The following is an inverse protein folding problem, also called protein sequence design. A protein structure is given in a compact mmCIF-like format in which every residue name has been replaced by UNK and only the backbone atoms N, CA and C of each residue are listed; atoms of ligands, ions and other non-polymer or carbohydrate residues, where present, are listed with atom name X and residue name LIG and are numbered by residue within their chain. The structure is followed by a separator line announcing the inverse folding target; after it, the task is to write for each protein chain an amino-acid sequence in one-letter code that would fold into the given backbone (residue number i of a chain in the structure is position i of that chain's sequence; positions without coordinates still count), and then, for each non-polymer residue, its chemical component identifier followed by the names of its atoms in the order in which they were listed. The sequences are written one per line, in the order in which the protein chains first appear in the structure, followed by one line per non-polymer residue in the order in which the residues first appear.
data_IF_177812731398
#
_entry.id   IF_177812731398
#
_cell.length_a   1.000
_cell.length_b   1.000
_cell.length_c   1.000
_cell.angle_alpha   90.00
_cell.angle_beta   90.00
_cell.angle_gamma   90.00
#
_symmetry.space_group_name_H-M   'P 1'
#
loop_
_entity.id
_entity.type
_entity.pdbx_description
1 polymer ?
#
# COMPACT_ATOMS: atom_id res chain seq x y z
N UNK A 1 16.12 8.84 -23.43
CA UNK A 1 15.89 8.35 -21.75
C UNK A 1 16.19 6.74 -21.53
N UNK A 2 17.14 6.27 -20.92
CA UNK A 2 17.71 5.32 -21.03
C UNK A 2 16.71 3.82 -20.57
N UNK A 3 16.47 3.17 -20.85
CA UNK A 3 15.82 2.14 -20.62
C UNK A 3 16.33 1.30 -19.31
N UNK A 4 15.06 1.48 -18.16
CA UNK A 4 15.67 0.68 -16.59
C UNK A 4 16.68 -0.85 -17.41
N UNK A 5 17.87 -0.52 -16.56
CA UNK A 5 19.20 -1.87 -17.09
C UNK A 5 18.53 -2.60 -17.04
N UNK A 6 18.80 -4.01 -18.33
CA UNK A 6 18.46 -5.56 -17.78
C UNK A 6 19.42 -6.03 -16.51
N UNK A 7 20.07 -5.32 -16.11
CA UNK A 7 20.57 -5.28 -14.90
C UNK A 7 19.63 -5.90 -13.72
N UNK A 8 18.93 -5.05 -13.10
CA UNK A 8 17.73 -4.62 -12.68
C UNK A 8 16.73 -5.97 -12.66
N UNK A 9 16.48 -6.52 -13.54
CA UNK A 9 15.95 -7.43 -14.15
C UNK A 9 16.33 -8.28 -13.23
N UNK A 10 17.46 -8.84 -13.95
CA UNK A 10 18.30 -10.09 -13.07
C UNK A 10 18.36 -10.11 -11.90
N UNK A 11 18.10 -9.06 -10.92
CA UNK A 11 17.95 -9.05 -9.22
C UNK A 11 16.73 -9.85 -8.98
N UNK A 12 15.73 -10.24 -10.11
CA UNK A 12 14.76 -10.45 -9.69
C UNK A 12 13.79 -11.95 -10.29
N UNK A 13 14.59 -13.09 -9.66
CA UNK A 13 14.29 -14.75 -10.24
C UNK A 13 12.94 -14.76 -10.72
N UNK A 14 12.23 -14.57 -10.03
CA UNK A 14 10.77 -15.04 -10.46
C UNK A 14 10.64 -14.18 -12.26
N UNK A 15 10.75 -13.67 -12.39
CA UNK A 15 10.99 -12.87 -13.71
C UNK A 15 12.14 -14.00 -15.21
N UNK A 16 12.19 -14.91 -14.17
CA UNK A 16 13.03 -15.89 -15.40
C UNK A 16 12.05 -16.65 -15.46
N UNK A 17 11.13 -17.38 -15.21
CA UNK A 17 10.07 -18.02 -14.87
C UNK A 17 9.02 -18.38 -15.09
N UNK A 18 8.50 -16.40 -15.29
CA UNK A 18 7.09 -16.09 -15.90
C UNK A 18 7.08 -14.86 -16.52
N UNK A 19 6.11 -14.08 -16.59
CA UNK A 19 5.91 -12.81 -17.32
C UNK A 19 4.93 -12.87 -15.60
N UNK A 20 5.56 -11.44 -15.23
CA UNK A 20 4.72 -11.69 -13.85
C UNK A 20 3.91 -10.04 -14.22
N UNK A 21 2.93 -9.59 -14.06
CA UNK A 21 2.05 -8.31 -13.87
C UNK A 21 0.88 -8.56 -12.21
N UNK A 22 1.49 -8.66 -11.46
CA UNK A 22 0.40 -9.22 -10.02
C UNK A 22 1.40 -8.34 -9.49
N UNK A 23 2.41 -6.96 -9.10
CA UNK A 23 2.47 -5.98 -8.42
C UNK A 23 1.72 -5.85 -7.36
N UNK A 24 0.36 -5.59 -7.85
CA UNK A 24 -0.35 -4.68 -7.42
C UNK A 24 -1.43 -5.92 -6.08
N UNK A 25 -0.90 -7.17 -5.54
CA UNK A 25 -1.23 -8.12 -4.88
C UNK A 25 -0.17 -8.62 -4.36
N UNK A 26 1.25 -9.30 -5.01
CA UNK A 26 2.30 -9.35 -3.95
C UNK A 26 2.97 -9.20 -5.15
N UNK A 27 4.96 -8.37 -4.82
CA UNK A 27 5.81 -7.93 -5.25
C UNK A 27 6.33 -9.19 -5.54
N UNK A 28 7.42 -8.88 -6.57
CA UNK A 28 8.59 -9.58 -6.65
C UNK A 28 9.91 -9.43 -6.04
N UNK A 29 10.52 -10.39 -5.37
CA UNK A 29 11.26 -10.22 -4.36
C UNK A 29 12.79 -10.08 -4.95
N UNK A 30 13.75 -9.27 -4.75
CA UNK A 30 14.97 -9.44 -5.32
C UNK A 30 16.20 -10.53 -4.60
N UNK A 31 16.84 -10.96 -5.54
CA UNK A 31 17.37 -11.77 -4.75
C UNK A 31 18.38 -11.91 -3.48
N UNK A 32 18.83 -10.46 -3.87
CA UNK A 32 19.43 -10.31 -2.23
C UNK A 32 18.71 -10.77 -0.73
N UNK A 33 17.36 -11.05 -0.98
CA UNK A 33 16.68 -11.58 0.20
C UNK A 33 17.37 -12.56 0.23
N UNK A 34 17.88 -13.46 -0.93
CA UNK A 34 18.55 -14.40 -0.19
C UNK A 34 19.66 -14.74 1.12
N UNK A 35 20.19 -13.72 1.20
CA UNK A 35 21.44 -12.99 1.74
C UNK A 35 21.12 -12.73 3.39
N UNK A 36 19.54 -12.36 3.31
CA UNK A 36 19.33 -11.39 4.41
C UNK A 36 18.63 -12.79 5.62
N UNK A 37 17.83 -13.76 4.68
CA UNK A 37 17.68 -14.81 5.14
C UNK A 37 18.79 -15.79 5.82
N UNK A 38 20.17 -15.89 5.10
CA UNK A 38 21.35 -16.57 5.43
C UNK A 38 21.46 -15.68 6.93
N UNK A 39 21.72 -14.58 7.01
CA UNK A 39 22.13 -13.73 7.80
C UNK A 39 21.44 -14.01 8.99
N UNK A 40 19.88 -13.91 8.91
CA UNK A 40 19.07 -13.90 9.99
C UNK A 40 19.26 -15.45 10.32
N UNK A 41 19.31 -16.45 9.81
CA UNK A 41 19.81 -17.56 10.40
C UNK A 41 20.78 -18.15 11.13
N UNK A 42 22.36 -17.20 10.55
CA UNK A 42 23.18 -17.09 11.66
C UNK A 42 23.30 -16.55 12.67
N UNK A 43 22.21 -15.21 12.35
CA UNK A 43 22.36 -14.52 13.85
C UNK A 43 21.40 -15.57 14.93
N UNK A 44 20.42 -16.37 14.71
CA UNK A 44 19.59 -17.07 15.41
C UNK A 44 20.50 -18.48 16.05
N UNK A 45 21.41 -18.58 15.15
CA UNK A 45 22.49 -19.77 15.70
C UNK A 45 23.41 -19.26 16.40
N UNK A 46 24.07 -18.27 16.40
CA UNK A 46 24.98 -17.58 16.86
C UNK A 46 24.97 -15.94 17.62
N UNK A 47 23.49 -16.61 18.63
CA UNK A 47 22.54 -15.46 19.39
C UNK A 47 23.74 -14.80 20.38
N UNK A 48 23.37 -13.17 20.37
CA UNK A 48 24.37 -12.56 21.12
C UNK A 48 23.05 -11.71 22.05
N UNK A 49 23.93 -10.98 22.82
CA UNK A 49 22.88 -10.13 23.55
C UNK A 49 22.32 -8.53 23.14
N UNK A 50 23.51 -8.13 22.32
CA UNK A 50 23.11 -7.25 21.55
C UNK A 50 21.85 -7.50 19.81
N UNK A 51 21.55 -8.47 20.00
CA UNK A 51 20.97 -8.45 18.92
C UNK A 51 19.91 -7.87 18.47
N UNK A 52 19.05 -7.50 20.03
CA UNK A 52 18.32 -6.75 20.10
C UNK A 52 18.25 -5.47 19.15
N UNK A 53 19.50 -5.04 19.80
CA UNK A 53 19.77 -3.29 19.46
C UNK A 53 20.36 -3.56 17.74
N UNK A 54 20.58 -4.48 17.38
CA UNK A 54 21.01 -4.96 16.25
C UNK A 54 20.03 -4.69 15.06
N UNK A 55 18.40 -5.31 15.52
CA UNK A 55 17.32 -5.40 15.22
C UNK A 55 16.69 -4.52 15.30
N UNK A 56 16.26 -3.40 16.25
CA UNK A 56 15.40 -2.25 16.39
C UNK A 56 16.31 -1.70 15.56
N UNK A 57 17.95 -1.21 15.28
CA UNK A 57 18.13 0.07 14.82
C UNK A 57 18.09 -0.36 13.27
N UNK A 58 18.26 -1.66 12.16
CA UNK A 58 17.79 -1.81 11.46
C UNK A 58 16.36 -1.80 11.08
N UNK A 59 15.47 -1.97 11.88
CA UNK A 59 13.87 -1.87 11.59
C UNK A 59 13.88 -0.19 11.70
N UNK A 60 14.88 0.77 12.52
CA UNK A 60 14.23 2.36 12.58
C UNK A 60 15.30 2.59 10.62
N UNK A 61 16.20 2.35 10.75
CA UNK A 61 16.56 2.75 9.39
C UNK A 61 15.71 1.99 8.40
N UNK A 62 14.86 1.84 8.14
CA UNK A 62 13.71 0.92 7.25
C UNK A 62 12.72 1.97 8.01
N UNK A 63 11.95 2.19 8.30
CA UNK A 63 11.13 3.74 9.19
C UNK A 63 11.67 4.38 7.97
N UNK A 64 13.16 5.13 8.39
CA UNK A 64 13.57 6.07 8.29
C UNK A 64 13.26 5.74 6.56
N UNK A 65 13.78 5.46 5.59
CA UNK A 65 13.86 4.81 4.19
C UNK A 65 12.08 4.57 4.12
N UNK A 66 11.55 4.24 4.34
CA UNK A 66 10.03 4.76 4.15
C UNK A 66 9.93 6.22 4.15
N UNK A 67 10.24 6.70 5.51
CA UNK A 67 10.00 8.50 5.48
C UNK A 67 10.56 9.02 4.69
N UNK A 68 11.37 9.15 3.91
CA UNK A 68 12.06 9.31 2.78
C UNK A 68 11.39 9.44 1.78
N UNK A 69 11.40 8.40 0.92
CA UNK A 69 10.10 7.52 0.21
C UNK A 69 9.12 8.54 0.05
N UNK A 70 7.93 8.83 1.38
CA UNK A 70 7.00 9.15 1.21
C UNK A 70 7.59 10.91 1.73
N UNK A 71 8.70 11.38 1.59
CA UNK A 71 8.11 13.10 2.22
C UNK A 71 7.99 13.21 3.50
N UNK A 72 8.29 12.01 4.34
CA UNK A 72 7.68 12.69 5.93
C UNK A 72 9.32 12.48 6.85
N UNK A 73 8.86 13.68 7.66
CA UNK A 73 9.88 13.67 8.64
C UNK A 73 10.38 12.64 9.38
N UNK A 74 11.71 12.18 9.93
CA UNK A 74 12.74 11.64 10.37
C UNK A 74 11.14 11.31 12.08
N UNK A 75 11.29 10.07 12.75
CA UNK A 75 10.55 9.66 13.72
C UNK A 75 9.06 9.83 13.28
N UNK A 76 8.46 10.11 12.32
CA UNK A 76 7.19 9.91 12.00
C UNK A 76 6.58 8.75 11.39
N UNK A 77 6.98 7.87 11.16
CA UNK A 77 6.66 6.04 10.50
C UNK A 77 6.89 5.24 11.68
N UNK A 78 5.58 4.44 11.97
CA UNK A 78 6.04 3.43 12.84
C UNK A 78 6.12 2.02 12.21
N UNK A 79 5.83 1.16 12.79
CA UNK A 79 6.03 -0.25 11.60
C UNK A 79 5.31 -1.41 12.85
N UNK A 80 4.33 -1.91 11.78
CA UNK A 80 3.76 -3.23 12.04
C UNK A 80 3.47 -4.69 10.76
N UNK A 81 2.88 -5.63 11.37
CA UNK A 81 2.80 -6.53 10.32
C UNK A 81 1.87 -5.91 9.18
N UNK A 82 0.87 -5.69 9.43
CA UNK A 82 0.01 -5.41 8.24
C UNK A 82 -1.02 -3.40 8.83
N UNK A 83 -2.30 -3.63 7.46
CA UNK A 83 -2.81 -2.69 7.79
C UNK A 83 -3.89 -2.67 8.97
N UNK A 84 -4.14 -3.77 9.23
CA UNK A 84 -5.40 -3.92 9.58
C UNK A 84 -4.48 -3.76 11.51
N UNK A 85 -3.15 -4.26 12.07
CA UNK A 85 -3.18 -3.76 12.98
C UNK A 85 -2.48 -2.22 13.36
N UNK A 86 -1.77 -1.78 12.47
CA UNK A 86 -2.17 -0.31 12.05
C UNK A 86 -3.81 0.56 12.27
N UNK A 87 -4.79 0.40 11.52
CA UNK A 87 -5.83 0.77 11.83
C UNK A 87 -6.73 0.21 12.59
N UNK A 88 -6.50 -0.62 13.39
CA UNK A 88 -7.07 -0.74 14.67
C UNK A 88 -6.56 -0.32 15.81
N UNK A 89 -5.05 0.24 15.68
CA UNK A 89 -4.61 0.90 16.75
C UNK A 89 -4.77 2.41 16.84
N UNK A 90 -4.77 3.20 15.25
CA UNK A 90 -5.61 3.88 15.22
C UNK A 90 -6.73 4.86 15.53
N UNK A 91 -7.58 3.65 15.17
CA UNK A 91 -9.20 3.97 15.86
C UNK A 91 -8.98 3.51 16.81
N UNK A 92 -7.94 2.50 18.09
CA UNK A 92 -8.28 2.79 19.25
C UNK A 92 -7.70 3.99 20.14
N UNK A 93 -7.53 4.71 19.43
CA UNK A 93 -6.95 6.36 20.03
C UNK A 93 -8.23 7.43 19.76
N UNK A 94 -9.12 7.06 19.06
CA UNK A 94 -9.68 7.93 18.89
C UNK A 94 -11.22 7.84 19.91
N UNK A 95 -12.28 8.56 20.16
CA UNK A 95 -13.26 8.85 21.08
C UNK A 95 -14.41 8.94 20.06
N UNK A 96 -15.38 7.92 20.17
CA UNK A 96 -16.61 8.06 19.57
C UNK A 96 -17.88 8.34 20.18
N UNK A 97 -17.90 9.10 21.88
CA UNK A 97 -19.01 9.27 22.54
C UNK A 97 -19.63 10.63 22.63
N UNK A 98 -18.79 11.35 21.57
CA UNK A 98 -19.37 12.70 21.19
C UNK A 98 -20.28 12.81 20.30
N UNK A 99 -20.54 13.99 19.99
CA UNK A 99 -21.36 14.30 18.42
C UNK A 99 -20.79 13.89 17.22
N UNK A 100 -18.59 14.36 17.49
CA UNK A 100 -17.95 13.86 16.49
C UNK A 100 -17.36 12.06 16.55
N UNK A 101 -18.32 11.49 15.50
CA UNK A 101 -18.10 10.55 15.75
C UNK A 101 -18.42 9.35 14.40
N UNK A 102 -18.67 10.25 13.62
CA UNK A 102 -18.80 9.73 12.02
C UNK A 102 -17.41 9.42 11.66
N UNK A 103 -17.48 8.08 10.83
CA UNK A 103 -16.72 7.46 9.98
C UNK A 103 -16.76 7.36 8.76
N UNK A 104 -15.87 8.55 7.40
CA UNK A 104 -16.12 8.14 6.23
C UNK A 104 -15.48 7.66 5.42
N UNK A 105 -15.91 6.82 4.85
CA UNK A 105 -15.29 5.88 3.73
C UNK A 105 -15.73 5.71 2.61
N UNK A 106 -15.33 5.26 1.50
CA UNK A 106 -16.12 4.81 0.02
C UNK A 106 -16.17 2.98 -0.04
N UNK A 107 -16.81 2.89 -1.18
CA UNK A 107 -16.80 1.54 -1.10
C UNK A 107 -15.55 0.54 -1.67
N UNK A 108 -14.78 1.20 -2.36
CA UNK A 108 -13.98 0.94 -3.19
C UNK A 108 -12.19 0.56 -1.86
N UNK A 109 -13.02 1.25 -0.55
CA UNK A 109 -11.80 0.40 -0.16
C UNK A 109 -11.42 -1.38 0.14
N UNK A 110 -10.00 -1.33 0.40
CA UNK A 110 -10.01 -2.68 0.86
C UNK A 110 -10.96 -3.26 1.85
N UNK A 111 -11.64 -4.58 2.13
CA UNK A 111 -11.74 -4.88 2.80
C UNK A 111 -12.09 -4.90 4.31
N UNK A 112 -10.68 -4.75 4.40
CA UNK A 112 -9.88 -4.15 6.21
C UNK A 112 -10.76 -3.35 6.79
N UNK A 113 -10.72 -2.30 5.79
CA UNK A 113 -11.34 -0.90 6.06
C UNK A 113 -12.49 -0.84 6.96
N UNK A 114 -13.76 -1.37 5.92
CA UNK A 114 -14.99 -1.01 6.75
C UNK A 114 -15.36 -2.19 7.92
N UNK A 115 -14.37 -3.36 7.68
CA UNK A 115 -14.75 -4.57 8.64
C UNK A 115 -14.09 -4.29 10.14
N UNK A 116 -12.96 -3.41 10.33
CA UNK A 116 -11.77 -2.79 11.21
C UNK A 116 -13.27 -1.55 11.76
N UNK A 117 -13.59 0.04 11.14
CA UNK A 117 -14.66 0.27 11.26
C UNK A 117 -16.10 0.00 12.31
N UNK A 118 -16.61 -1.02 11.07
CA UNK A 118 -17.92 -1.53 11.60
C UNK A 118 -17.51 -2.29 13.27
N UNK A 119 -16.30 -2.91 13.25
CA UNK A 119 -15.96 -3.60 14.60
C UNK A 119 -16.37 -2.38 15.57
N UNK A 120 -15.28 -0.96 15.36
CA UNK A 120 -15.96 0.04 16.18
C UNK A 120 -17.29 0.48 16.77
N UNK A 121 -17.90 0.14 15.92
CA UNK A 121 -19.68 0.53 16.04
C UNK A 121 -20.00 0.45 17.21
N UNK A 122 -19.64 -1.22 17.70
CA UNK A 122 -19.78 -0.78 19.63
C UNK A 122 -19.50 -0.14 20.53
N UNK A 123 -18.77 1.04 20.04
CA UNK A 123 -18.47 1.78 21.09
C UNK A 123 -18.25 3.38 20.52
N UNK A 124 -19.23 3.23 19.74
CA UNK A 124 -20.22 4.24 18.81
C UNK A 124 -19.36 4.91 17.69
N UNK A 125 -19.08 4.20 16.90
CA UNK A 125 -18.44 5.21 15.62
C UNK A 125 -19.59 4.67 14.89
N UNK A 126 -20.21 5.69 13.78
CA UNK A 126 -21.00 6.27 13.11
C UNK A 126 -20.40 5.68 11.41
N UNK A 127 -20.54 4.39 11.04
CA UNK A 127 -19.89 4.13 9.24
C UNK A 127 -20.61 4.88 8.33
N UNK A 128 -20.17 5.91 8.19
CA UNK A 128 -20.78 6.32 6.25
C UNK A 128 -20.16 5.69 5.46
N UNK A 129 -20.76 5.22 4.29
CA UNK A 129 -20.59 4.58 2.82
C UNK A 129 -20.54 5.38 2.06
N UNK A 130 -19.75 5.82 0.93
CA UNK A 130 -19.68 6.99 -0.13
C UNK A 130 -19.76 5.94 -1.11
N UNK A 131 -21.37 5.64 -1.82
CA UNK A 131 -20.98 4.58 -3.08
C UNK A 131 -19.93 5.33 -4.05
N UNK A 132 -19.20 4.57 -4.76
CA UNK A 132 -18.63 4.90 -6.06
C UNK A 132 -19.38 4.80 -7.58
N UNK A 133 -18.32 5.49 -8.23
CA UNK A 133 -19.51 5.83 -9.69
C UNK A 133 -18.13 5.16 -10.63
N UNK A 134 -18.68 4.03 -11.43
CA UNK A 134 -18.23 3.33 -13.05
C UNK A 134 -16.72 3.24 -12.32
N UNK A 135 -16.41 2.47 -10.73
CA UNK A 135 -15.31 1.55 -10.53
C UNK A 135 -14.24 2.90 -9.73
N UNK A 136 -15.03 4.38 -9.51
CA UNK A 136 -13.99 5.86 -9.13
C UNK A 136 -14.77 5.95 -8.29
N UNK A 137 -13.90 6.56 -7.14
CA UNK A 137 -14.47 7.31 -5.96
C UNK A 137 -15.39 8.69 -7.00
N UNK A 138 -16.69 9.04 -6.09
CA UNK A 138 -17.52 10.57 -6.61
C UNK A 138 -16.79 11.45 -5.74
N UNK A 139 -15.96 12.07 -5.59
CA UNK A 139 -15.59 12.95 -5.30
C UNK A 139 -16.28 14.20 -4.55
N UNK A 140 -17.30 14.52 -5.27
CA UNK A 140 -18.12 15.51 -5.35
C UNK A 140 -19.21 15.16 -3.82
N UNK A 141 -19.37 13.87 -4.16
CA UNK A 141 -20.54 12.87 -3.15
C UNK A 141 -19.59 12.82 -1.85
N UNK A 142 -18.14 12.17 -2.13
CA UNK A 142 -17.40 11.92 -0.78
C UNK A 142 -17.40 13.79 -0.01
N UNK A 143 -16.75 14.15 -0.34
CA UNK A 143 -16.93 15.94 0.19
C UNK A 143 -18.04 16.48 0.96
N UNK A 144 -19.28 16.01 0.20
CA UNK A 144 -20.85 16.28 0.50
C UNK A 144 -21.19 15.70 2.02
N UNK A 145 -20.04 14.13 2.34
CA UNK A 145 -20.41 13.29 3.01
C UNK A 145 -19.64 13.92 4.69
N UNK A 146 -18.85 14.64 4.12
CA UNK A 146 -18.16 15.05 5.44
C UNK A 146 -18.87 16.57 5.80
N UNK A 147 -19.11 16.45 6.95
CA UNK A 147 -19.61 17.51 7.64
C UNK A 147 -18.94 17.62 9.46
N UNK A 148 -19.64 18.54 10.21
CA UNK A 148 -19.15 18.63 11.56
C UNK A 148 -19.25 17.41 12.47
N UNK A 149 -20.19 16.16 12.11
CA UNK A 149 -20.04 15.01 12.96
C UNK A 149 -19.13 14.07 12.48
N UNK A 150 -18.05 14.62 11.80
CA UNK A 150 -16.90 13.64 10.83
C UNK A 150 -15.96 13.63 12.19
N UNK A 151 -15.58 12.68 12.52
CA UNK A 151 -14.33 12.17 13.12
C UNK A 151 -12.97 12.19 12.48
N UNK A 152 -13.34 11.34 11.39
CA UNK A 152 -12.20 10.76 10.52
C UNK A 152 -12.72 10.72 9.17
N UNK A 153 -12.05 11.04 8.17
CA UNK A 153 -12.72 10.43 6.92
C UNK A 153 -10.93 9.23 6.70
N UNK A 154 -11.38 7.78 5.91
CA UNK A 154 -11.01 7.14 5.96
C UNK A 154 -10.45 6.19 4.39
N UNK A 155 -9.44 6.90 3.67
CA UNK A 155 -10.13 6.45 2.47
C UNK A 155 -9.00 6.10 1.65
N UNK A 156 -8.82 5.16 0.67
CA UNK A 156 -7.58 4.47 -0.29
C UNK A 156 -7.23 5.80 -1.14
N UNK A 157 -5.64 5.90 -1.07
CA UNK A 157 -4.81 6.82 -2.08
C UNK A 157 -5.42 6.11 -3.64
N UNK A 158 -5.08 4.49 -3.53
CA UNK A 158 -5.15 3.81 -5.12
C UNK A 158 -6.38 2.65 -4.99
N UNK A 159 -7.39 2.60 -5.44
CA UNK A 159 -8.41 1.73 -5.50
C UNK A 159 -7.75 0.12 -5.72
N UNK A 160 -8.11 -0.73 -5.09
CA UNK A 160 -7.18 -1.66 -5.48
C UNK A 160 -8.24 -2.62 -6.29
N UNK A 161 -9.13 -2.81 -7.00
CA UNK A 161 -10.15 -3.19 -7.75
C UNK A 161 -10.08 -2.60 -9.18
N UNK A 162 -9.45 -1.27 -9.72
CA UNK A 162 -9.64 -0.37 -10.36
C UNK A 162 -8.31 0.32 -11.07
N UNK A 163 -7.38 0.17 -9.92
CA UNK A 163 -6.26 1.24 -9.80
C UNK A 163 -6.18 2.72 -10.35
N UNK A 164 -7.87 3.19 -10.05
CA UNK A 164 -8.32 4.35 -9.81
C UNK A 164 -7.36 5.19 -9.31
N UNK A 165 -6.81 6.35 -9.04
CA UNK A 165 -6.26 7.40 -8.24
C UNK A 165 -7.17 8.33 -7.58
N UNK A 166 -7.52 8.85 -6.05
CA UNK A 166 -7.95 9.40 -5.47
C UNK A 166 -7.69 10.60 -5.22
N UNK A 167 -7.98 12.07 -5.80
CA UNK A 167 -7.43 13.53 -5.30
C UNK A 167 -7.49 13.76 -3.45
N UNK A 168 -6.70 12.90 -3.19
CA UNK A 168 -6.38 12.89 -1.48
C UNK A 168 -6.37 14.31 -0.98
N UNK A 169 -5.69 15.23 -1.68
CA UNK A 169 -5.17 16.27 -1.21
C UNK A 169 -6.97 17.28 -1.32
N UNK A 170 -7.36 16.93 -1.76
CA UNK A 170 -8.86 17.48 -1.79
C UNK A 170 -9.63 17.30 -1.12
N UNK A 171 -9.48 15.84 -0.60
CA UNK A 171 -10.70 14.93 0.41
C UNK A 171 -9.90 15.77 1.80
N UNK A 172 -8.45 15.74 1.98
CA UNK A 172 -7.75 16.31 3.35
C UNK A 172 -8.12 17.86 3.33
N UNK A 173 -8.65 18.61 2.29
CA UNK A 173 -9.02 19.93 2.70
C UNK A 173 -10.32 19.77 3.00
N UNK A 174 -11.12 19.01 2.52
CA UNK A 174 -12.68 19.15 3.04
C UNK A 174 -12.37 18.39 4.17
N UNK A 175 -11.93 17.43 4.74
CA UNK A 175 -12.07 16.51 5.89
C UNK A 175 -11.74 18.00 6.92
N UNK A 176 -9.93 18.77 6.19
CA UNK A 176 -9.63 19.34 7.68
C UNK A 176 -10.93 20.55 8.22
N UNK A 177 -11.14 21.23 6.82
CA UNK A 177 -11.98 22.13 6.85
C UNK A 177 -13.32 21.91 7.76
N UNK A 178 -13.67 20.68 7.80
CA UNK A 178 -14.75 20.36 8.76
C UNK A 178 -14.23 19.90 10.47
N UNK A 179 -12.86 19.77 10.31
CA UNK A 179 -12.38 19.46 11.47
C UNK A 179 -12.26 18.44 11.86
N UNK A 180 -12.45 17.51 10.83
CA UNK A 180 -12.21 15.84 10.95
C UNK A 180 -10.90 15.94 10.70
N UNK A 181 -10.30 14.37 10.99
CA UNK A 181 -8.82 13.59 10.70
C UNK A 181 -9.14 13.03 9.28
N UNK A 182 -7.86 12.80 8.47
CA UNK A 182 -7.90 12.13 7.57
C UNK A 182 -6.34 10.92 7.43
N UNK A 183 -6.88 9.34 7.34
CA UNK A 183 -6.21 9.26 6.96
C UNK A 183 -6.28 7.66 5.75
N UNK A 184 -4.97 8.17 4.94
CA UNK A 184 -4.83 7.44 3.92
C UNK A 184 -4.67 5.68 3.56
N UNK A 185 -4.99 4.66 3.03
CA UNK A 185 -4.18 3.53 2.58
C UNK A 185 -3.62 3.68 1.08
N UNK A 186 -2.57 3.95 1.46
CA UNK A 186 -1.18 4.11 0.14
C UNK A 186 -0.82 2.60 0.04
N UNK A 187 -1.08 1.58 -0.39
CA UNK A 187 -0.89 0.36 -0.19
C UNK A 187 -0.65 0.26 -1.63
N UNK A 188 -1.31 1.07 -2.66
CA UNK A 188 -1.80 0.99 -3.87
C UNK A 188 -0.73 1.69 -4.68
N UNK A 189 -0.23 2.73 -3.86
CA UNK A 189 0.33 3.61 -4.28
C UNK A 189 1.96 3.75 -3.99
N UNK A 190 2.25 3.53 -2.88
CA UNK A 190 3.86 3.97 -2.32
C UNK A 190 4.24 2.52 -3.11
N UNK A 191 5.49 3.01 -4.04
CA UNK A 191 6.26 2.42 -4.86
C UNK A 191 6.23 2.59 -6.45
N UNK A 192 4.86 2.90 -6.82
CA UNK A 192 4.67 3.01 -8.06
C UNK A 192 3.81 4.24 -8.30
N UNK A 193 3.38 5.54 -7.69
CA UNK A 193 3.20 6.79 -7.53
C UNK A 193 4.11 7.49 -6.52
N UNK A 194 4.77 8.37 -6.93
CA UNK A 194 5.21 9.56 -6.14
C UNK A 194 3.99 9.82 -5.05
N UNK A 195 4.43 9.78 -3.92
CA UNK A 195 3.49 9.63 -2.45
C UNK A 195 4.41 11.03 -1.75
N UNK A 196 3.99 12.13 -1.67
CA UNK A 196 4.39 13.08 -0.39
C UNK A 196 3.28 13.08 0.20
N UNK A 197 3.36 13.21 1.71
CA UNK A 197 2.62 13.19 2.68
C UNK A 197 2.07 14.76 3.00
N UNK A 198 2.72 15.95 2.45
CA UNK A 198 3.01 17.40 3.08
C UNK A 198 1.83 17.96 1.79
N UNK A 199 2.47 17.44 0.46
CA UNK A 199 1.59 17.72 -0.55
C UNK A 199 -0.58 16.95 -0.33
N UNK A 200 -0.42 15.49 -0.25
CA UNK A 200 -1.56 15.26 0.31
C UNK A 200 -2.32 15.71 1.63
N UNK A 201 -1.41 16.35 2.35
CA UNK A 201 -2.08 17.32 3.64
C UNK A 201 -2.71 16.29 4.60
N UNK A 202 -2.22 14.59 4.58
CA UNK A 202 -2.41 13.80 5.36
C UNK A 202 -2.75 13.72 6.76
N UNK A 203 -3.04 13.50 7.71
CA UNK A 203 -2.69 13.12 9.27
C UNK A 203 -2.23 11.93 9.32
N UNK A 204 -2.80 10.52 8.51
CA UNK A 204 -2.19 9.41 8.75
C UNK A 204 -2.14 8.72 7.27
N UNK A 205 -0.89 8.21 7.00
CA UNK A 205 -0.64 7.30 6.25
C UNK A 205 -0.07 5.76 5.96
N UNK A 206 -1.23 4.72 5.73
CA UNK A 206 -0.42 3.38 5.93
C UNK A 206 -0.09 2.76 4.81
N UNK A 207 0.94 1.75 4.86
CA UNK A 207 0.96 1.08 3.31
C UNK A 207 1.86 0.08 3.88
N UNK A 208 2.45 -0.52 3.08
CA UNK A 208 2.87 -1.87 3.18
C UNK A 208 4.01 -2.09 1.88
N UNK A 209 5.16 -3.67 2.44
CA UNK A 209 6.40 -3.41 1.66
C UNK A 209 6.30 -4.89 0.43
N UNK A 210 4.76 -5.61 0.89
CA UNK A 210 4.68 -6.85 -0.07
C UNK A 210 3.97 -6.29 -1.22
N UNK A 211 3.58 -5.31 -1.60
CA UNK A 211 2.99 -4.69 -3.05
C UNK A 211 4.27 -4.18 -3.80
N UNK A 212 4.23 -3.33 -3.91
CA UNK A 212 5.19 -2.31 -5.02
C UNK A 212 6.50 -2.07 -4.31
N UNK A 213 6.76 -1.82 -3.21
CA UNK A 213 8.57 -2.23 -2.62
C UNK A 213 8.93 -3.84 -2.52
N UNK A 214 8.92 -4.40 -3.32
CA UNK A 214 9.13 -5.85 -3.23
C UNK A 214 9.79 -6.67 -1.78
N UNK A 215 9.24 -6.47 -0.93
CA UNK A 215 8.94 -6.78 0.15
C UNK A 215 8.12 -7.79 1.11
N UNK A 216 8.87 -8.05 2.10
CA UNK A 216 7.48 -9.07 2.87
C UNK A 216 6.55 -8.66 3.48
N UNK A 217 5.88 -9.09 4.71
CA UNK A 217 4.78 -8.55 5.51
C UNK A 217 5.29 -7.15 6.62
N UNK A 218 5.52 -6.57 5.97
CA UNK A 218 6.39 -5.15 6.65
C UNK A 218 5.02 -3.92 6.55
N UNK A 219 4.12 -3.20 7.33
CA UNK A 219 3.38 -2.27 7.50
C UNK A 219 3.69 -1.55 8.12
N UNK A 220 3.70 -0.07 7.26
CA UNK A 220 3.93 0.82 7.88
C UNK A 220 2.89 1.86 8.31
N UNK A 221 2.97 3.16 9.10
CA UNK A 221 1.93 4.05 9.28
C UNK A 221 2.75 5.35 9.47
N UNK A 222 2.55 6.08 8.49
CA UNK A 222 2.67 7.66 8.80
C UNK A 222 2.03 8.18 9.62
N UNK A 223 2.53 9.17 10.83
CA UNK A 223 1.36 10.19 11.72
C UNK A 223 2.02 11.26 11.66
N UNK A 224 1.38 12.40 11.48
CA UNK A 224 1.81 13.66 11.65
C UNK A 224 1.84 14.45 12.59
N UNK A 225 3.34 14.73 12.84
CA UNK A 225 3.85 14.83 14.03
C UNK A 225 3.12 15.62 14.84
N UNK A 226 2.47 16.80 14.59
CA UNK A 226 2.02 17.74 15.60
C UNK A 226 0.65 16.78 16.25
N UNK A 227 0.17 15.46 15.81
CA UNK A 227 -0.64 14.59 16.72
C UNK A 227 -0.17 13.33 17.66
N UNK A 228 1.11 13.59 17.33
CA UNK A 228 1.72 12.29 18.27
C UNK A 228 1.54 12.53 19.86
N UNK A 229 1.46 13.49 20.12
CA UNK A 229 1.21 13.96 21.56
C UNK A 229 -0.25 13.47 22.48
N UNK A 230 -0.90 13.84 21.20
CA UNK A 230 -2.45 13.64 21.54
C UNK A 230 -2.88 12.05 21.58
N UNK A 231 -2.11 11.28 20.89
CA UNK A 231 -2.60 9.73 20.63
C UNK A 231 -2.51 8.89 21.65
N UNK A 232 -3.23 8.67 22.00
CA UNK A 232 -3.23 7.00 23.35
C UNK A 232 -3.67 6.40 22.49
N UNK A 233 -3.20 5.23 21.74
CA UNK A 233 -3.47 3.76 21.23
C UNK A 233 -3.95 3.21 22.82
N UNK A 234 -5.24 2.12 22.79
CA UNK A 234 -5.67 1.40 23.06
C UNK A 234 -5.29 -0.19 23.16
N UNK A 235 -5.15 -0.54 21.87
CA UNK A 235 -4.22 -1.01 21.47
C UNK A 235 -3.19 -0.69 21.58
N UNK A 236 -1.98 -1.21 22.04
CA UNK A 236 -0.68 -0.88 22.53
C UNK A 236 0.17 -1.94 23.00
N UNK A 237 1.59 -1.99 23.07
CA UNK A 237 2.06 -3.06 23.35
C UNK A 237 3.61 -2.03 24.19
N UNK A 238 4.46 -3.10 24.36
CA UNK A 238 5.84 -2.83 25.46
C UNK A 238 6.94 -1.84 23.87
N UNK A 239 6.59 -2.01 22.80
CA UNK A 239 7.51 -1.16 22.12
C UNK A 239 6.89 0.50 21.95
N UNK A 240 5.90 0.46 22.41
CA UNK A 240 5.24 1.62 22.38
C UNK A 240 5.80 2.76 23.26
N UNK A 241 6.46 2.30 24.42
CA UNK A 241 6.88 2.87 25.20
C UNK A 241 8.22 3.66 25.00
N UNK A 242 8.79 5.11 25.99
CA UNK A 242 9.63 5.82 26.04
C UNK A 242 11.10 5.14 25.94
N UNK A 243 10.84 3.98 26.76
CA UNK A 243 12.28 3.32 26.86
C UNK A 243 12.28 1.44 26.86
N UNK A 244 11.93 0.97 25.81
CA UNK A 244 11.04 -0.31 26.05
C UNK A 244 12.37 -1.34 26.37
N UNK A 245 13.36 -1.36 25.75
CA UNK A 245 14.40 -2.04 26.42
C UNK A 245 15.06 -1.54 27.80
N UNK A 246 14.24 -0.73 28.66
CA UNK A 246 14.25 -0.57 30.05
C UNK A 246 13.74 -1.56 30.70
N UNK A 247 12.71 -2.39 30.10
CA UNK A 247 11.88 -3.21 30.27
C UNK A 247 10.92 -2.70 31.88
N UNK A 248 11.27 -1.20 32.19
CA UNK A 248 10.32 -0.57 33.17
C UNK A 248 8.68 -0.57 32.72
N UNK A 249 8.12 -0.82 34.16
CA UNK A 249 7.03 -0.75 34.27
C UNK A 249 6.42 0.72 34.37
N UNK A 250 6.68 1.38 32.99
CA UNK A 250 5.98 2.88 32.74
C UNK A 250 4.49 2.76 31.77
N UNK A 251 4.34 4.03 31.87
CA UNK A 251 2.76 4.35 31.01
C UNK A 251 2.94 5.54 30.44
N UNK A 252 4.27 5.75 30.34
CA UNK A 252 4.98 7.06 29.28
C UNK A 252 5.11 6.31 27.68
N UNK A 253 4.06 7.28 26.97
CA UNK A 253 4.51 6.67 25.42
C UNK A 253 5.52 7.17 24.85
N UNK A 254 6.60 6.76 23.56
CA UNK A 254 7.95 7.31 23.25
C UNK A 254 7.05 8.59 22.31
N UNK A 255 7.70 9.25 22.13
CA UNK A 255 7.75 10.89 21.64
C UNK A 255 7.47 10.82 20.37
N UNK A 256 7.58 9.94 19.72
CA UNK A 256 7.55 9.87 18.32
C UNK A 256 6.73 8.83 17.73
N UNK A 257 6.48 8.54 16.38
CA UNK A 257 5.75 7.54 16.07
C UNK A 257 5.89 5.89 16.45
N UNK A 258 7.04 5.66 17.00
CA UNK A 258 6.68 4.50 18.16
C UNK A 258 5.90 4.15 18.57
N UNK A 259 5.42 4.99 19.43
CA UNK A 259 4.02 5.06 20.02
C UNK A 259 2.71 4.09 19.78
N UNK A 260 2.92 4.47 18.25
CA UNK A 260 2.17 3.70 17.26
C UNK A 260 2.59 2.32 17.19
N UNK A 261 3.33 1.60 17.94
CA UNK A 261 3.86 0.34 17.46
C UNK A 261 2.79 -0.78 18.47
N UNK A 262 3.15 -2.05 18.38
CA UNK A 262 2.74 -2.98 19.25
C UNK A 262 3.60 -3.94 20.25
N UNK A 263 3.65 -5.28 20.26
CA UNK A 263 3.95 -5.97 21.64
C UNK A 263 5.44 -6.02 20.32
N UNK A 264 6.14 -7.40 20.83
CA UNK A 264 7.46 -7.84 20.13
C UNK A 264 7.71 -7.84 18.90
N UNK A 265 8.11 -7.02 18.21
CA UNK A 265 8.07 -7.16 16.68
C UNK A 265 8.59 -8.11 15.52
N UNK A 266 8.42 -8.06 14.21
CA UNK A 266 8.69 -9.25 13.86
C UNK A 266 9.71 -8.72 13.04
N UNK A 267 10.96 -8.79 13.51
CA UNK A 267 12.42 -8.06 12.32
C UNK A 267 12.77 -8.57 11.39
N UNK A 268 12.46 -10.02 11.13
CA UNK A 268 12.86 -10.86 9.96
C UNK A 268 11.35 -10.53 8.35
N UNK A 269 10.34 -9.89 8.55
CA UNK A 269 9.45 -9.24 8.08
C UNK A 269 10.40 -7.70 7.55
N UNK A 270 11.01 -6.99 8.60
CA UNK A 270 11.53 -5.86 7.85
C UNK A 270 12.54 -5.81 7.30
N UNK A 271 13.64 -7.24 8.18
CA UNK A 271 14.72 -7.12 6.92
C UNK A 271 14.60 -7.64 5.63
N UNK A 272 13.05 -8.58 5.41
CA UNK A 272 13.22 -8.79 4.24
C UNK A 272 12.69 -8.24 3.12
N UNK A 273 12.15 -6.79 3.86
CA UNK A 273 11.40 -5.44 3.15
C UNK A 273 12.84 -4.79 2.60
N UNK A 274 13.23 -4.53 3.04
CA UNK A 274 14.86 -4.04 3.12
C UNK A 274 15.70 -3.55 1.58
N UNK A 275 15.82 -4.88 1.11
CA UNK A 275 16.59 -4.45 -0.64
C UNK A 275 15.65 -4.22 -1.59
N UNK A 276 14.32 -4.61 -1.10
CA UNK A 276 13.35 -3.74 -2.70
C UNK A 276 12.88 -2.49 -2.09
N UNK A 277 13.02 -1.68 -0.93
CA UNK A 277 12.79 -0.47 -0.83
C UNK A 277 14.19 0.05 -1.61
N UNK A 278 15.04 -0.18 -1.25
CA UNK A 278 16.77 0.05 -1.34
C UNK A 278 16.67 0.06 -2.61
N UNK A 279 16.44 -1.26 -3.64
CA UNK A 279 16.31 -1.13 -5.04
C UNK A 279 15.63 0.52 -5.66
N UNK A 280 14.36 0.14 -4.95
CA UNK A 280 13.49 1.10 -5.41
C UNK A 280 13.64 3.00 -5.49
N UNK A 281 14.41 2.70 -4.44
CA UNK A 281 15.10 4.54 -3.75
C UNK A 281 16.01 4.43 -4.79
N UNK A 282 16.89 3.20 -5.27
CA UNK A 282 18.12 3.40 -6.13
C UNK A 282 17.40 4.10 -7.83
N UNK A 283 16.64 3.30 -8.10
CA UNK A 283 15.80 3.44 -9.46
C UNK A 283 15.36 4.67 -9.27
N UNK A 284 14.86 5.37 -8.16
CA UNK A 284 14.20 6.33 -7.96
C UNK A 284 12.54 6.53 -8.54
N UNK A 285 11.42 7.06 -7.38
CA UNK A 285 9.93 7.52 -7.66
C UNK A 285 9.48 7.70 -9.12
N UNK A 286 10.36 8.45 -9.54
CA UNK A 286 9.60 9.62 -10.61
C UNK A 286 9.71 8.25 -12.15
N UNK A 287 11.36 7.84 -11.78
CA UNK A 287 11.45 6.85 -12.90
C UNK A 287 10.39 5.86 -12.94
N UNK A 288 10.13 5.02 -11.45
CA UNK A 288 9.48 3.94 -11.81
C UNK A 288 8.35 4.64 -12.18
N UNK A 289 7.28 5.64 -11.89
CA UNK A 289 6.12 6.30 -12.12
C UNK A 289 6.73 6.16 -13.63
N UNK A 290 7.21 7.14 -14.30
CA UNK A 290 7.24 7.11 -15.72
C UNK A 290 7.19 5.83 -16.70
N UNK A 291 8.23 4.86 -16.43
CA UNK A 291 7.73 3.75 -16.76
C UNK A 291 6.62 2.78 -16.47
N UNK A 292 6.03 2.95 -15.59
CA UNK A 292 4.50 2.67 -15.16
C UNK A 292 3.48 3.08 -16.08
N UNK A 293 3.75 4.21 -16.43
CA UNK A 293 3.12 5.21 -17.11
C UNK A 293 2.95 4.54 -18.74
N UNK A 294 4.37 4.47 -19.24
CA UNK A 294 4.42 3.82 -20.58
C UNK A 294 3.57 2.13 -20.76
N UNK A 295 4.10 1.63 -19.69
CA UNK A 295 3.53 0.08 -19.85
C UNK A 295 1.85 0.12 -19.53
N UNK A 296 1.42 0.58 -18.61
CA UNK A 296 -0.22 1.19 -18.16
C UNK A 296 -0.71 1.20 -19.75
N UNK A 297 -0.27 2.52 -20.18
CA UNK A 297 -0.46 2.87 -21.60
C UNK A 297 -0.27 2.04 -22.82
N UNK A 298 0.22 1.22 -22.49
CA UNK A 298 0.43 0.43 -24.14
C UNK A 298 -0.49 -0.74 -23.50
N UNK A 299 -0.94 -1.70 -22.25
CA UNK A 299 -2.07 -2.24 -22.03
C UNK A 299 -2.91 -2.15 -22.12
N UNK A 300 -3.78 -0.42 -21.71
CA UNK A 300 -4.97 0.17 -22.61
C UNK A 300 -5.10 0.34 -23.58
N UNK A 301 -4.23 0.42 -24.52
CA UNK A 301 -3.83 0.74 -25.97
C UNK A 301 -4.13 -0.38 -26.64
N UNK A 302 -3.72 -1.99 -26.34
CA UNK A 302 -4.34 -3.15 -27.16
C UNK A 302 -5.20 -3.63 -26.51
N UNK A 303 -6.06 -2.94 -25.29
CA UNK A 303 -7.00 -3.18 -24.80
C UNK A 303 -8.05 -2.66 -26.02
N UNK A 304 -7.73 -1.41 -25.97
CA UNK A 304 -8.41 -1.12 -27.24
C UNK A 304 -8.82 -1.24 -28.51
N UNK A 305 -7.46 -2.11 -28.85
CA UNK A 305 -7.39 -2.64 -30.22
C UNK A 305 -8.31 -3.75 -30.31
N UNK A 306 -8.28 -4.34 -28.80
CA UNK A 306 -9.06 -5.78 -28.85
C UNK A 306 -10.37 -5.87 -28.26
N UNK A 307 -10.82 -4.68 -28.32
CA UNK A 307 -12.31 -4.21 -27.71
C UNK A 307 -12.83 -4.23 -26.88
N UNK A 308 -11.18 -4.75 -25.85
CA UNK A 308 -11.67 -4.93 -24.12
C UNK A 308 -12.45 -3.51 -23.42
N UNK A 309 -13.21 -3.86 -22.30
CA UNK A 309 -13.78 -2.52 -21.91
C UNK A 309 -12.62 -2.56 -20.38
N UNK A 310 -11.79 -1.38 -20.84
CA UNK A 310 -10.66 -0.74 -19.77
C UNK A 310 -11.52 -0.06 -18.58
N UNK A 311 -11.26 -0.69 -17.23
CA UNK A 311 -12.54 -0.10 -16.37
C UNK A 311 -11.10 1.53 -15.07
N UNK A 312 -10.06 1.23 -15.59
CA UNK A 312 -8.99 2.02 -14.93
C UNK A 312 -8.99 3.24 -15.74
N UNK A 313 -9.07 4.39 -14.92
CA UNK A 313 -9.27 5.99 -15.41
C UNK A 313 -8.18 6.04 -16.60
N UNK A 314 -8.05 6.73 -17.51
CA UNK A 314 -7.16 6.93 -18.44
C UNK A 314 -6.29 7.57 -18.99
N UNK A 315 -6.73 8.86 -17.58
CA UNK A 315 -5.45 9.96 -17.55
C UNK A 315 -4.57 9.61 -16.23
N UNK A 316 -3.18 9.91 -16.48
CA UNK A 316 -2.07 9.90 -15.57
C UNK A 316 -1.88 9.87 -14.69
N UNK A 317 -2.78 11.13 -14.28
CA UNK A 317 -2.59 11.57 -12.78
C UNK A 317 -4.08 10.65 -12.01
N UNK A 318 -4.73 10.19 -12.72
CA UNK A 318 -6.05 9.37 -12.36
C UNK A 318 -6.22 8.07 -11.97
N UNK A 319 -4.84 7.71 -12.67
CA UNK A 319 -4.48 5.77 -12.29
C UNK A 319 -3.07 5.46 -11.64
N UNK A 320 -3.09 4.57 -10.99
CA UNK A 320 -2.19 3.78 -10.40
C UNK A 320 -1.08 3.01 -11.29
N UNK A 321 -0.69 1.64 -10.92
CA UNK A 321 0.49 1.17 -11.61
C UNK A 321 -0.73 -0.26 -12.19
N UNK A 322 -2.31 0.05 -11.82
CA UNK A 322 -3.29 -1.28 -12.35
C UNK A 322 -3.50 -1.08 -13.23
N UNK A 323 -4.02 -2.00 -14.38
CA UNK A 323 -5.25 -2.15 -15.35
C UNK A 323 -5.89 -2.90 -15.44
N UNK A 324 -7.10 -2.46 -15.40
CA UNK A 324 -8.29 -3.49 -14.93
C UNK A 324 -9.09 -3.43 -16.19
N UNK A 325 -9.50 -4.93 -16.81
CA UNK A 325 -10.16 -5.15 -17.37
C UNK A 325 -11.33 -6.10 -17.47
N UNK A 326 -12.54 -5.51 -18.00
CA UNK A 326 -13.59 -6.06 -18.06
C UNK A 326 -14.22 -6.85 -19.19
N UNK A 327 -14.87 -8.06 -19.37
CA UNK A 327 -15.07 -8.71 -20.64
C UNK A 327 -16.01 -10.33 -20.15
N UNK A 328 -17.00 -10.79 -20.49
CA UNK A 328 -17.57 -12.10 -20.52
C UNK A 328 -16.32 -13.00 -20.15
N UNK A 329 -16.32 -13.98 -19.24
CA UNK A 329 -15.54 -15.08 -19.06
C UNK A 329 -14.36 -14.46 -18.68
N UNK A 330 -14.19 -13.20 -17.81
CA UNK A 330 -12.43 -12.72 -17.47
C UNK A 330 -12.17 -13.35 -16.19
N UNK A 331 -12.27 -13.96 -15.68
CA UNK A 331 -12.32 -14.76 -14.35
C UNK A 331 -11.90 -15.89 -14.99
N UNK A 332 -12.44 -16.81 -15.79
CA UNK A 332 -11.89 -17.83 -16.62
C UNK A 332 -10.82 -18.11 -17.32
N UNK A 333 -10.45 -16.39 -17.98
CA UNK A 333 -9.22 -16.60 -18.99
C UNK A 333 -8.60 -16.01 -17.41
N UNK A 334 -8.62 -15.38 -16.87
CA UNK A 334 -7.29 -14.82 -16.00
C UNK A 334 -7.16 -16.03 -15.29
N UNK A 335 -7.27 -17.88 -14.95
CA UNK A 335 -7.01 -18.62 -14.24
C UNK A 335 -6.22 -19.30 -15.63
N UNK A 336 -6.75 -19.46 -16.98
CA UNK A 336 -5.74 -19.58 -18.27
C UNK A 336 -4.72 -19.22 -18.17
N UNK A 337 -4.38 -17.83 -18.40
CA UNK A 337 -3.33 -17.02 -18.27
C UNK A 337 -2.15 -17.66 -17.27
N UNK A 338 -2.58 -17.76 -16.12
CA UNK A 338 -1.94 -17.72 -15.06
C UNK A 338 -1.28 -19.13 -15.47
N UNK A 339 -2.24 -20.43 -15.56
CA UNK A 339 -1.85 -21.63 -16.12
C UNK A 339 -0.64 -21.39 -17.47
N UNK A 340 -0.54 -20.77 -17.86
CA UNK A 340 0.58 -20.33 -19.23
C UNK A 340 1.83 -19.76 -18.49
N UNK A 341 1.69 -19.22 -17.26
CA UNK A 341 2.59 -18.67 -17.43
C UNK A 341 2.41 -16.99 -16.93
N UNK A 342 1.68 -16.19 -17.48
CA UNK A 342 1.31 -15.16 -17.56
C UNK A 342 0.97 -14.64 -16.16
N UNK A 343 1.12 -14.35 -14.92
CA UNK A 343 0.94 -13.82 -13.79
C UNK A 343 0.08 -12.44 -13.60
N UNK A 344 -1.12 -12.40 -13.60
CA UNK A 344 -2.14 -11.31 -13.26
C UNK A 344 -3.48 -12.31 -12.31
N UNK A 345 -4.45 -11.09 -12.17
CA UNK A 345 -5.23 -11.70 -11.04
C UNK A 345 -6.93 -11.41 -11.38
N UNK A 346 -7.64 -11.54 -10.46
CA UNK A 346 -8.79 -11.49 -10.69
C UNK A 346 -9.70 -11.06 -9.04
N UNK A 347 -10.30 -9.52 -9.52
CA UNK A 347 -11.13 -8.98 -8.04
C UNK A 347 -12.20 -8.43 -8.72
N UNK A 348 -13.19 -9.00 -9.24
CA UNK A 348 -14.38 -8.46 -10.08
C UNK A 348 -13.98 -7.95 -11.69
N UNK A 349 -12.66 -7.90 -11.79
CA UNK A 349 -12.45 -7.58 -12.94
C UNK A 349 -10.41 -8.14 -13.14
N UNK A 350 -10.54 -8.58 -14.34
CA UNK A 350 -9.08 -8.76 -15.02
C UNK A 350 -7.90 -7.35 -14.52
N UNK A 351 -7.03 -7.87 -13.96
CA UNK A 351 -6.10 -6.64 -13.23
C UNK A 351 -4.73 -7.03 -13.66
N UNK A 352 -3.85 -6.14 -14.44
CA UNK A 352 -3.00 -6.47 -14.83
C UNK A 352 -1.98 -5.20 -14.42
N UNK A 353 -0.99 -6.04 -13.51
CA UNK A 353 -0.19 -4.40 -12.76
C UNK A 353 1.28 -5.20 -12.73
N UNK A 354 2.26 -4.38 -14.15
CA UNK A 354 3.22 -4.12 -14.02
C UNK A 354 4.09 -3.47 -13.42
N UNK A 355 5.44 -3.16 -13.16
CA UNK A 355 6.32 -2.33 -12.22
C UNK A 355 7.51 -2.35 -13.29
N UNK A 356 8.48 -1.62 -12.56
CA UNK A 356 9.79 -1.05 -12.85
C UNK A 356 10.85 -1.98 -13.25
N UNK A 357 10.51 -3.20 -13.35
CA UNK A 357 11.38 -4.15 -14.16
C UNK A 357 10.46 -5.54 -14.97
N UNK A 358 9.54 -4.65 -15.36
CA UNK A 358 8.75 -5.61 -16.53
C UNK A 358 8.58 -4.19 -17.91
N UNK A 359 8.82 -4.89 -19.08
CA UNK A 359 9.04 -4.64 -20.63
C UNK A 359 7.62 -4.57 -21.25
N UNK A 360 7.97 -3.46 -22.15
CA UNK A 360 6.52 -3.78 -23.32
C UNK A 360 6.61 -4.71 -23.81
N UNK A 361 8.02 -5.83 -24.54
CA UNK A 361 7.30 -7.10 -24.86
C UNK A 361 6.84 -8.05 -23.67
N UNK A 362 6.83 -7.97 -22.89
CA UNK A 362 5.88 -8.25 -22.18
C UNK A 362 4.45 -8.13 -21.86
N UNK A 363 4.51 -6.83 -21.97
CA UNK A 363 2.82 -6.26 -21.56
C UNK A 363 2.46 -7.11 -23.14
N UNK A 364 2.76 -7.04 -24.42
CA UNK A 364 3.01 -7.14 -26.05
C UNK A 364 2.27 -8.88 -25.74
N UNK A 365 3.17 -9.73 -24.87
CA UNK A 365 2.81 -10.86 -25.25
C UNK A 365 1.64 -11.25 -24.12
N UNK A 366 1.40 -10.88 -23.06
CA UNK A 366 0.51 -10.85 -22.16
C UNK A 366 -1.08 -10.68 -22.82
N UNK A 367 -1.11 -9.32 -23.51
CA UNK A 367 -1.95 -9.42 -24.54
C UNK A 367 -2.48 -9.90 -25.67
N UNK A 368 -1.61 -10.42 -26.12
CA UNK A 368 -1.58 -11.79 -27.10
C UNK A 368 -2.14 -12.84 -26.36
N UNK A 369 -1.98 -13.36 -25.57
CA UNK A 369 -2.05 -14.57 -24.79
C UNK A 369 -3.46 -14.26 -24.80
N UNK A 370 -4.28 -12.98 -23.98
CA UNK A 370 -5.57 -13.00 -23.62
C UNK A 370 -6.65 -12.52 -24.62
N UNK A 371 -5.97 -12.12 -25.50
CA UNK A 371 -7.27 -12.01 -26.84
C UNK A 371 -7.09 -13.48 -27.13
N UNK A 372 -5.98 -14.35 -27.60
CA UNK A 372 -6.31 -15.82 -27.86
C UNK A 372 -7.31 -16.45 -26.87
N UNK A 373 -6.52 -16.26 -25.62
CA UNK A 373 -7.44 -16.90 -24.58
C UNK A 373 -9.07 -16.65 -24.48
N UNK A 374 -9.55 -15.38 -24.99
CA UNK A 374 -10.88 -15.16 -24.98
C UNK A 374 -11.47 -15.23 -26.39
N UNK A 375 -10.85 -15.24 -27.49
CA UNK A 375 -11.94 -16.05 -28.71
C UNK A 375 -11.69 -17.45 -28.27
N UNK A 376 -11.02 -18.27 -27.64
CA UNK A 376 -11.15 -19.61 -27.41
C UNK A 376 -12.43 -20.01 -26.28
N UNK A 377 -12.91 -18.56 -26.00
CA UNK A 377 -13.97 -19.19 -24.20
C UNK A 377 -15.60 -18.69 -25.72
N UNK A 378 -15.39 -17.65 -26.70
CA UNK A 378 -16.45 -17.59 -27.45
C UNK A 378 -17.09 -18.15 -28.20
N UNK A 379 -15.99 -19.62 -28.67
CA UNK A 379 -16.29 -20.81 -29.63
C UNK A 379 -16.46 -22.09 -28.80
#
# INVERSE_FOLDING_TARGET
MAALPAALRAEYPLLQTCTYLNSNSTGALPRAVEGVLAQYWNTMRAWRDDTWDMWLSQMQAYADGVAELIGAPAGSVALDTNLSAHLSRLASCLEFTGERRRVVITDLEFPTVPFIWKGFARYGAELVVVPSKDGRVDEAALEAAIDERTLIVCVAHGAFATGAVLDVARIARAAHAAGALIATDAYQTVGTVPVDVRQLDVDFLMGGAHKWLGGSEAAFLYVRPGLLPTLRPAVTGWLAGASPLGFQQTTDYAPDARRMMGGTPAPLMVLLSRPGLELLKGVGIHAVREHSLKLTGRLMARADEAGLRVVTPREPHQRGGVVAMSFPGDAQVTTRLVARGFICSHRGFLRAAPHFYNTPEEVDAFMDALIEAQHNEAA
#
